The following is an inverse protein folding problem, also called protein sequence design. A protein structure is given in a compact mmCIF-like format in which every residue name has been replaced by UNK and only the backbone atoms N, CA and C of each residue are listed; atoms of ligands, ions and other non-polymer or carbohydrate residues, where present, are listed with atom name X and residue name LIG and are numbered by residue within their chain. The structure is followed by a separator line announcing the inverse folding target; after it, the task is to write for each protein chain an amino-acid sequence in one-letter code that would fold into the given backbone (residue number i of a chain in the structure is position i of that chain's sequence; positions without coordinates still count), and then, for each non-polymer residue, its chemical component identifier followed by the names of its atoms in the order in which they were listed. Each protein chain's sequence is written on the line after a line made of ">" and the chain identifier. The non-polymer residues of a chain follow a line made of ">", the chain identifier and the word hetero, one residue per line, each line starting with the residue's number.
data_IF_773260281176
#
_entry.id   IF_773260281176
#
_cell.length_a   1.000
_cell.length_b   1.000
_cell.length_c   1.000
_cell.angle_alpha   90.00
_cell.angle_beta   90.00
_cell.angle_gamma   90.00
#
_symmetry.space_group_name_H-M   'P 1'
#
loop_
_entity.id
_entity.type
_entity.pdbx_description
1 polymer ?
#
# COMPACT_ATOMS: atom_id res chain seq x y z
N UNK A 1 -27.29 -4.11 -24.91
CA UNK A 1 -27.10 -4.28 -24.01
C UNK A 1 -26.04 -4.76 -23.10
N UNK A 2 -25.53 -6.07 -23.74
CA UNK A 2 -24.50 -6.65 -23.25
C UNK A 2 -23.14 -6.39 -23.45
N UNK A 3 -22.91 -5.36 -24.31
CA UNK A 3 -21.63 -4.64 -25.04
C UNK A 3 -21.19 -3.33 -24.17
N UNK A 4 -22.33 -2.99 -23.86
CA UNK A 4 -21.94 -1.56 -22.74
C UNK A 4 -22.00 -2.06 -21.58
N UNK A 5 -22.41 -3.37 -21.15
CA UNK A 5 -22.01 -3.77 -19.69
C UNK A 5 -20.39 -4.59 -19.71
N UNK A 6 -20.32 -4.92 -20.70
CA UNK A 6 -18.67 -5.52 -20.66
C UNK A 6 -18.02 -4.56 -20.65
N UNK A 7 -17.91 -3.33 -21.07
CA UNK A 7 -17.20 -2.05 -21.36
C UNK A 7 -17.29 -1.12 -20.01
N UNK A 8 -18.24 -1.09 -19.16
CA UNK A 8 -18.61 -0.90 -17.87
C UNK A 8 -17.45 -1.69 -17.16
N UNK A 9 -17.90 -2.65 -17.25
CA UNK A 9 -17.00 -3.97 -16.08
C UNK A 9 -15.41 -4.10 -16.39
N UNK A 10 -15.14 -3.83 -17.82
CA UNK A 10 -13.70 -3.81 -18.12
C UNK A 10 -13.31 -2.37 -18.07
N UNK A 11 -13.79 -1.64 -17.71
CA UNK A 11 -13.28 -0.04 -17.13
C UNK A 11 -13.23 -0.06 -15.43
N UNK A 12 -14.47 -1.12 -14.59
CA UNK A 12 -14.11 -0.75 -13.95
C UNK A 12 -12.91 -1.52 -13.14
N UNK A 13 -12.60 -2.62 -13.60
CA UNK A 13 -11.73 -3.47 -13.56
C UNK A 13 -9.79 -2.67 -13.92
N UNK A 14 -10.15 -1.77 -14.79
CA UNK A 14 -8.79 -1.38 -15.57
C UNK A 14 -7.93 -0.17 -14.70
N UNK A 15 -9.17 1.08 -14.14
CA UNK A 15 -8.83 2.20 -13.78
C UNK A 15 -8.19 1.83 -12.49
N UNK A 16 -8.82 1.14 -11.82
CA UNK A 16 -8.46 0.45 -10.49
C UNK A 16 -7.06 -0.16 -9.83
N UNK A 17 -6.55 -0.89 -11.09
CA UNK A 17 -5.68 -1.99 -11.86
C UNK A 17 -4.40 -1.30 -12.24
N UNK A 18 -4.75 -0.86 -13.39
CA UNK A 18 -4.19 -0.89 -14.57
C UNK A 18 -3.51 0.81 -14.17
N UNK A 19 -4.89 1.83 -13.99
CA UNK A 19 -4.53 2.85 -14.24
C UNK A 19 -4.38 4.04 -13.27
N UNK A 20 -5.10 3.49 -11.94
CA UNK A 20 -4.67 4.27 -10.57
C UNK A 20 -3.33 3.88 -10.21
N UNK A 21 -2.88 3.10 -10.51
CA UNK A 21 -0.55 3.29 -10.11
C UNK A 21 -0.10 3.90 -10.78
N UNK A 22 -0.34 4.69 -12.21
CA UNK A 22 -0.09 5.54 -12.71
C UNK A 22 -0.43 7.14 -12.51
N UNK A 23 -1.60 7.03 -11.93
CA UNK A 23 -1.95 8.56 -11.55
C UNK A 23 -0.66 9.75 -10.73
N UNK A 24 -0.31 9.14 -10.04
CA UNK A 24 1.06 10.14 -9.55
C UNK A 24 1.84 8.98 -8.75
N UNK A 25 2.97 8.93 -8.49
CA UNK A 25 3.70 8.34 -8.26
C UNK A 25 3.87 8.37 -6.59
N UNK A 26 3.93 7.13 -6.06
CA UNK A 26 4.12 7.10 -4.36
C UNK A 26 5.32 8.19 -3.88
N UNK A 27 4.89 8.59 -2.30
CA UNK A 27 6.02 9.25 -1.88
C UNK A 27 6.83 8.05 -0.93
N UNK A 28 8.12 8.66 -0.82
CA UNK A 28 8.44 7.49 -0.30
C UNK A 28 8.95 7.81 1.61
N UNK A 29 9.34 7.18 2.43
CA UNK A 29 9.98 7.72 3.82
C UNK A 29 10.68 6.43 4.14
N UNK A 30 11.79 6.69 4.76
CA UNK A 30 12.50 6.17 5.25
C UNK A 30 12.07 6.53 6.89
N UNK A 31 11.82 5.04 7.59
CA UNK A 31 11.17 5.14 8.74
C UNK A 31 11.89 4.23 9.97
N UNK A 32 12.77 4.91 10.76
CA UNK A 32 13.44 4.20 11.53
C UNK A 32 12.57 3.03 12.56
N UNK A 33 12.87 2.08 12.99
CA UNK A 33 12.21 0.64 13.48
C UNK A 33 12.67 0.93 14.93
N UNK A 34 12.68 1.51 15.94
CA UNK A 34 12.02 1.73 17.34
C UNK A 34 11.24 1.15 17.60
N UNK A 35 11.59 0.25 18.63
CA UNK A 35 11.02 -0.30 20.17
C UNK A 35 8.95 0.12 19.75
N UNK A 36 9.19 1.31 20.00
CA UNK A 36 7.83 2.44 20.19
C UNK A 36 7.18 1.82 19.02
N UNK A 37 8.00 1.92 17.57
CA UNK A 37 7.29 2.00 16.02
C UNK A 37 6.89 0.29 16.36
N UNK A 38 7.80 -0.56 16.44
CA UNK A 38 7.55 -1.68 16.22
C UNK A 38 6.39 -2.04 16.83
N UNK A 39 6.41 -1.67 18.04
CA UNK A 39 4.98 -2.20 19.06
C UNK A 39 4.10 -1.25 18.37
N UNK A 40 3.72 -0.35 17.59
CA UNK A 40 2.66 0.08 16.99
C UNK A 40 2.60 -0.78 15.60
N UNK A 41 3.06 -1.60 15.40
CA UNK A 41 3.01 -1.95 13.45
C UNK A 41 1.99 -3.35 14.18
N UNK A 42 1.06 -3.07 12.97
CA UNK A 42 -0.24 -4.47 13.50
C UNK A 42 0.45 -6.04 13.14
N UNK A 43 1.39 -5.82 12.77
CA UNK A 43 2.20 -7.19 11.92
C UNK A 43 3.40 -7.45 12.01
N UNK A 44 4.11 -8.25 12.92
CA UNK A 44 5.99 -8.57 13.09
C UNK A 44 6.13 -10.04 12.37
N UNK A 45 6.63 -10.41 11.84
CA UNK A 45 6.72 -11.83 11.25
C UNK A 45 5.75 -12.20 10.40
N UNK A 46 6.38 -12.97 9.19
CA UNK A 46 5.70 -13.74 8.21
C UNK A 46 5.25 -14.97 8.94
N UNK A 47 3.70 -15.83 8.55
CA UNK A 47 3.40 -17.15 8.58
C UNK A 47 5.03 -18.08 8.48
N UNK A 48 6.00 -17.80 7.52
CA UNK A 48 6.84 -18.47 7.13
C UNK A 48 8.03 -18.15 8.26
N UNK A 49 8.12 -17.08 9.50
CA UNK A 49 8.96 -16.71 10.25
C UNK A 49 10.07 -15.44 9.88
N UNK A 50 9.53 -14.84 8.54
CA UNK A 50 10.48 -14.36 7.71
C UNK A 50 10.40 -12.59 8.91
N UNK A 51 11.58 -11.71 8.47
CA UNK A 51 11.65 -10.41 8.92
C UNK A 51 10.62 -9.36 8.16
N UNK A 52 9.55 -9.46 8.27
CA UNK A 52 8.20 -8.54 7.66
C UNK A 52 7.42 -7.59 8.81
N UNK A 53 7.92 -6.30 8.76
CA UNK A 53 6.47 -5.33 9.54
C UNK A 53 5.37 -4.96 8.94
N UNK A 54 4.15 -5.01 9.04
CA UNK A 54 2.59 -4.65 8.47
C UNK A 54 2.04 -4.08 8.84
N UNK A 55 1.32 -3.15 8.45
CA UNK A 55 0.41 -1.69 9.06
C UNK A 55 0.85 -1.28 9.99
N UNK A 56 2.23 -0.30 9.77
CA UNK A 56 2.82 0.92 10.05
C UNK A 56 1.52 1.69 9.89
N UNK A 57 1.44 2.79 10.77
CA UNK A 57 0.51 4.20 10.41
C UNK A 57 1.12 5.33 10.32
N UNK A 58 0.97 5.94 9.01
CA UNK A 58 1.79 7.05 8.71
C UNK A 58 0.65 7.95 8.88
N UNK A 59 0.78 9.36 9.75
CA UNK A 59 -0.33 10.42 9.79
C UNK A 59 -0.69 10.78 8.41
N UNK A 60 -2.01 10.92 8.50
CA UNK A 60 -2.66 11.38 6.94
C UNK A 60 -2.23 11.07 5.86
N UNK A 61 -1.94 9.52 5.69
CA UNK A 61 -1.46 8.73 4.50
C UNK A 61 -1.92 6.90 4.51
N UNK A 62 -1.95 6.92 3.33
CA UNK A 62 -2.37 5.67 3.19
C UNK A 62 -0.81 4.75 2.37
N UNK A 63 -0.79 4.14 2.95
CA UNK A 63 0.83 3.06 3.19
C UNK A 63 0.15 2.02 2.05
N UNK A 64 1.21 2.32 0.61
CA UNK A 64 0.68 1.27 -0.74
C UNK A 64 1.44 0.25 -0.63
N UNK A 65 3.25 0.52 0.11
CA UNK A 65 4.12 -0.43 0.22
C UNK A 65 5.04 -0.33 1.24
N UNK A 66 5.26 -1.35 1.92
CA UNK A 66 6.45 -1.60 2.83
C UNK A 66 7.26 -2.33 2.46
N UNK A 67 8.87 -2.08 2.72
CA UNK A 67 10.18 -2.69 2.72
C UNK A 67 9.74 -4.12 3.92
N UNK A 68 10.71 -4.97 3.29
CA UNK A 68 11.29 -5.81 4.36
C UNK A 68 12.29 -5.35 5.76
N UNK A 69 12.47 -5.43 6.58
CA UNK A 69 13.45 -5.12 7.74
C UNK A 69 14.94 -4.83 7.37
N UNK A 70 15.30 -3.52 7.34
CA UNK A 70 16.44 -3.57 6.72
C UNK A 70 17.48 -3.03 7.66
N UNK A 71 18.83 -3.51 7.45
CA UNK A 71 19.92 -2.94 8.10
C UNK A 71 20.45 -1.35 8.54
N UNK A 72 21.55 -0.75 8.55
CA UNK A 72 22.08 0.45 8.41
C UNK A 72 22.36 0.34 7.36
N UNK A 73 23.21 -0.85 6.58
CA UNK A 73 23.60 -1.23 5.60
C UNK A 73 22.86 -1.17 4.24
N UNK A 74 21.65 -1.13 4.62
CA UNK A 74 20.66 -1.33 3.51
C UNK A 74 20.18 -2.90 3.53
N UNK A 75 20.75 -3.77 3.71
CA UNK A 75 20.58 -5.32 3.67
C UNK A 75 19.05 -5.54 4.38
N UNK A 76 18.92 -6.99 4.14
CA UNK A 76 17.76 -7.58 4.84
C UNK A 76 18.00 -7.93 5.81
N UNK A 77 17.24 -7.81 6.94
CA UNK A 77 17.54 -8.32 8.15
C UNK A 77 17.51 -10.06 7.70
N UNK A 78 18.44 -10.75 8.67
CA UNK A 78 18.89 -11.97 8.14
C UNK A 78 17.28 -12.87 9.21
N UNK A 79 16.80 -13.80 8.96
CA UNK A 79 16.06 -15.06 9.57
C UNK A 79 16.42 -15.14 10.85
N UNK A 80 17.59 -16.01 10.59
CA UNK A 80 18.68 -16.21 12.06
C UNK A 80 18.46 -14.83 13.02
N UNK A 81 19.08 -13.53 12.84
CA UNK A 81 18.80 -12.32 13.45
C UNK A 81 17.27 -11.55 14.10
N UNK A 82 16.53 -11.96 13.19
CA UNK A 82 15.09 -11.72 13.85
C UNK A 82 14.76 -12.94 14.47
N UNK A 83 14.96 -14.26 14.31
CA UNK A 83 14.57 -15.66 15.34
C UNK A 83 15.20 -15.44 16.59
N UNK A 84 16.48 -14.94 16.70
CA UNK A 84 17.04 -14.73 17.57
C UNK A 84 16.70 -13.60 18.80
N UNK A 85 15.79 -12.26 18.30
CA UNK A 85 14.97 -11.78 18.96
C UNK A 85 13.53 -12.75 19.51
N UNK A 86 12.57 -12.89 18.50
CA UNK A 86 11.63 -13.62 18.80
C UNK A 86 11.70 -14.75 19.63
N UNK A 87 12.88 -15.55 19.92
CA UNK A 87 13.07 -16.89 20.37
C UNK A 87 14.12 -16.76 21.75
N UNK A 88 14.61 -15.39 21.57
CA UNK A 88 16.00 -15.39 22.76
C UNK A 88 15.61 -13.59 23.42
N UNK A 89 14.09 -12.92 23.15
CA UNK A 89 14.24 -11.72 23.61
C UNK A 89 14.75 -11.39 25.39
N UNK A 90 15.20 -10.17 25.58
CA UNK A 90 15.72 -10.09 26.80
C UNK A 90 14.52 -9.86 27.48
N UNK A 91 14.66 -10.26 28.74
CA UNK A 91 12.99 -10.13 29.42
C UNK A 91 13.24 -8.56 30.29
N UNK A 92 12.93 -7.61 29.08
CA UNK A 92 12.99 -5.39 29.97
C UNK A 92 11.55 -5.61 30.83
N UNK A 93 10.19 -6.31 31.03
CA UNK A 93 9.11 -6.01 31.21
C UNK A 93 8.50 -5.08 30.32
N UNK A 94 8.75 -5.25 29.23
CA UNK A 94 7.93 -4.08 28.08
C UNK A 94 6.46 -4.90 27.93
N UNK A 95 5.51 -3.99 27.62
CA UNK A 95 4.07 -4.05 27.90
C UNK A 95 3.36 -4.31 26.59
N UNK A 96 4.34 -3.38 25.43
CA UNK A 96 3.61 -3.35 24.17
C UNK A 96 3.01 -4.23 23.75
N UNK A 97 2.28 -4.34 22.40
CA UNK A 97 2.08 -5.60 21.50
C UNK A 97 3.12 -6.67 20.96
N UNK A 98 4.17 -6.54 21.10
CA UNK A 98 5.37 -7.19 20.70
C UNK A 98 6.46 -7.19 21.56
N UNK A 99 6.37 -6.18 22.81
CA UNK A 99 7.31 -6.17 24.07
C UNK A 99 8.49 -6.13 24.10
N UNK A 100 9.20 -7.09 24.48
CA UNK A 100 10.63 -7.60 24.81
C UNK A 100 11.13 -8.06 23.41
N UNK A 101 10.37 -8.41 22.26
CA UNK A 101 10.91 -8.62 21.29
C UNK A 101 11.04 -6.97 20.59
N UNK A 102 10.06 -6.13 20.70
CA UNK A 102 10.37 -4.87 19.69
C UNK A 102 11.68 -4.22 20.42
N UNK A 103 11.73 -4.31 22.01
CA UNK A 103 12.56 -4.07 22.45
C UNK A 103 14.44 -4.64 21.82
N UNK A 104 13.97 -5.81 21.55
CA UNK A 104 15.50 -6.30 21.08
C UNK A 104 16.07 -5.81 19.40
N UNK A 105 14.81 -5.90 18.70
CA UNK A 105 14.94 -5.58 17.18
C UNK A 105 14.90 -4.34 17.02
N UNK A 106 14.62 -3.03 17.75
CA UNK A 106 14.62 -1.79 18.25
C UNK A 106 16.22 -1.50 18.35
N UNK A 107 17.13 -2.25 18.79
CA UNK A 107 19.00 -2.21 19.26
C UNK A 107 19.86 -2.49 18.00
N UNK A 108 18.92 -3.23 17.04
CA UNK A 108 19.36 -3.51 15.75
C UNK A 108 19.78 -2.21 14.41
N UNK A 109 19.11 -0.84 15.10
CA UNK A 109 19.05 0.39 14.30
C UNK A 109 17.82 -0.01 12.97
N UNK A 110 17.24 -0.46 12.98
CA UNK A 110 16.55 -1.35 11.37
C UNK A 110 16.22 0.03 11.29
N UNK A 111 15.47 -0.07 9.72
CA UNK A 111 14.55 0.90 9.11
C UNK A 111 13.82 0.07 8.27
N UNK A 112 12.73 0.61 7.36
CA UNK A 112 11.76 0.20 6.84
C UNK A 112 11.83 1.17 5.73
N UNK A 113 11.76 1.17 4.31
CA UNK A 113 11.23 2.33 3.56
C UNK A 113 9.89 1.90 2.79
N UNK A 114 9.09 3.03 3.37
CA UNK A 114 7.89 3.10 3.12
C UNK A 114 7.25 4.04 1.98
N UNK A 115 6.41 3.34 0.87
CA UNK A 115 5.67 4.13 -0.17
C UNK A 115 4.32 4.34 0.36
N UNK A 116 4.34 6.04 0.19
CA UNK A 116 2.83 6.20 0.90
C UNK A 116 1.98 7.13 -0.64
N UNK A 117 0.72 7.46 0.00
CA UNK A 117 0.01 8.47 -0.46
C UNK A 117 -0.53 9.06 0.61
N UNK A 118 0.00 10.39 0.76
CA UNK A 118 -0.70 11.44 1.50
C UNK A 118 -2.52 11.57 0.97
N UNK A 119 -2.86 11.95 2.13
CA UNK A 119 -4.08 12.09 1.80
C UNK A 119 -4.93 13.63 0.96
N UNK A 120 -3.89 14.43 0.72
CA UNK A 120 -4.01 15.61 0.17
C UNK A 120 -4.33 15.09 -1.64
N UNK A 121 -3.97 14.20 -1.82
CA UNK A 121 -3.66 13.19 -3.10
C UNK A 121 -5.20 12.90 -3.14
N UNK A 122 -6.16 12.37 -2.45
CA UNK A 122 -7.67 12.07 -2.75
C UNK A 122 -7.97 12.75 -3.95
N UNK A 123 -8.61 13.95 -3.73
CA UNK A 123 -9.54 14.72 -4.93
C UNK A 123 -8.72 15.24 -5.97
N UNK A 124 -7.31 14.71 -6.40
CA UNK A 124 -6.50 14.77 -7.80
C UNK A 124 -6.98 13.55 -7.93
N UNK A 125 -6.93 12.14 -7.27
CA UNK A 125 -7.09 10.74 -7.84
C UNK A 125 -9.28 11.05 -7.86
N UNK A 126 -9.88 11.77 -7.05
CA UNK A 126 -11.37 11.41 -7.48
C UNK A 126 -11.53 12.13 -9.19
N UNK A 127 -10.59 13.40 -9.10
CA UNK A 127 -11.30 14.48 -10.41
C UNK A 127 -10.62 13.69 -11.89
N UNK A 128 -9.38 12.40 -11.42
CA UNK A 128 -9.20 11.72 -12.48
C UNK A 128 -9.79 10.98 -12.83
N UNK A 129 -10.54 9.74 -11.80
CA UNK A 129 -11.42 8.84 -12.24
C UNK A 129 -12.60 9.31 -12.57
N UNK A 130 -12.88 10.14 -12.03
CA UNK A 130 -14.67 10.90 -12.38
C UNK A 130 -14.35 11.06 -14.25
N UNK A 131 -13.43 12.13 -14.50
CA UNK A 131 -13.04 12.22 -15.79
C UNK A 131 -13.55 11.27 -16.87
N UNK A 132 -12.19 10.09 -16.68
CA UNK A 132 -12.25 8.71 -17.00
C UNK A 132 -13.65 8.26 -17.19
N UNK A 133 -14.31 8.24 -16.10
CA UNK A 133 -15.94 7.45 -16.39
C UNK A 133 -16.60 8.69 -16.88
N UNK A 134 -16.56 9.92 -17.10
CA UNK A 134 -17.23 10.77 -17.94
C UNK A 134 -16.84 10.67 -19.06
N UNK A 135 -15.72 10.87 -19.17
CA UNK A 135 -15.27 10.45 -20.63
C UNK A 135 -15.58 9.02 -21.22
N UNK A 136 -15.94 8.04 -21.08
CA UNK A 136 -16.00 6.51 -21.10
C UNK A 136 -17.67 6.66 -21.68
N UNK A 137 -18.53 7.40 -20.63
CA UNK A 137 -20.29 7.64 -20.73
C UNK A 137 -20.23 8.47 -21.74
N UNK A 138 -19.96 9.35 -22.14
CA UNK A 138 -19.88 10.13 -23.34
C UNK A 138 -19.52 9.89 -24.39
N UNK A 139 -18.55 8.83 -24.21
CA UNK A 139 -18.03 8.25 -25.74
C UNK A 139 -18.87 6.88 -25.83
N UNK A 140 -19.35 6.32 -24.91
CA UNK A 140 -20.73 5.06 -25.46
C UNK A 140 -22.09 5.79 -25.65
N UNK A 141 -22.18 7.26 -25.43
CA UNK A 141 -23.52 8.05 -25.75
C UNK A 141 -22.93 8.03 -27.23
N UNK A 142 -22.47 8.42 -27.42
CA UNK A 142 -22.09 9.46 -28.67
C UNK A 142 -22.22 8.45 -29.63
N UNK A 143 -21.72 7.28 -29.38
CA UNK A 143 -21.57 5.74 -30.79
C UNK A 143 -22.97 5.57 -30.41
N UNK A 144 -23.91 5.68 -29.57
CA UNK A 144 -25.35 4.98 -29.28
C UNK A 144 -25.87 5.95 -30.70
N UNK A 145 -26.19 7.60 -30.34
CA UNK A 145 -26.63 8.36 -30.90
C UNK A 145 -26.28 8.50 -32.09
N UNK A 146 -25.00 8.04 -32.90
CA UNK A 146 -24.43 8.02 -34.21
C UNK A 146 -24.81 6.78 -34.69
N UNK A 147 -24.91 5.30 -34.22
CA UNK A 147 -25.65 4.29 -34.78
C UNK A 147 -27.19 4.35 -34.88
N UNK A 148 -28.02 5.34 -34.25
CA UNK A 148 -29.27 4.97 -33.78
C UNK A 148 -29.69 6.33 -35.17
N UNK A 149 -28.99 7.20 -35.56
CA UNK A 149 -28.95 8.25 -36.37
C UNK A 149 -28.82 7.73 -38.16
N UNK A 150 -27.84 6.67 -38.02
CA UNK A 150 -27.22 6.07 -39.19
C UNK A 150 -28.71 5.20 -39.61
N UNK A 151 -29.29 4.37 -38.92
CA UNK A 151 -29.76 3.87 -38.86
C UNK A 151 -31.69 4.46 -39.49
N UNK A 152 -31.91 5.62 -38.72
CA UNK A 152 -33.30 6.37 -39.34
C UNK A 152 -32.83 7.37 -40.86
N UNK A 153 -31.86 7.37 -41.43
CA UNK A 153 -31.34 7.84 -42.77
C UNK A 153 -31.58 7.28 -43.41
#
# INVERSE_FOLDING_TARGET
>A
MAIVFLAVIAMQFAVPNLLRPHFMPAERATVPMTADTIDQARMLGSITGGPVVGGLEVPNAWVTDTSRLLTPDGRQLSDAAFNECFNNAPKTGATGRFGDIAVCLGKLDLHVDLAYQPDRRFWPFQWIELALYLGASGLLAAVGLWRVQRRAS
#
